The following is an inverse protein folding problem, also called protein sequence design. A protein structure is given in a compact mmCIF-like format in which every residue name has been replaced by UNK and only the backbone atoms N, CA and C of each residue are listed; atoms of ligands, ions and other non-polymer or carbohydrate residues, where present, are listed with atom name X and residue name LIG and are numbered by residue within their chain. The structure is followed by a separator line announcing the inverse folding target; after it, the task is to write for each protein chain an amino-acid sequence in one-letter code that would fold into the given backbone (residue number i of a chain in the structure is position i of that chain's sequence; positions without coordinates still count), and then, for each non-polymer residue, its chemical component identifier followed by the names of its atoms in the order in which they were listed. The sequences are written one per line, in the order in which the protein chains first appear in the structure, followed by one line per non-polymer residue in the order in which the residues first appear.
data_IF_913563000892
#
_entry.id   IF_913563000892
#
_cell.length_a   1.000
_cell.length_b   1.000
_cell.length_c   1.000
_cell.angle_alpha   90.00
_cell.angle_beta   90.00
_cell.angle_gamma   90.00
#
_symmetry.space_group_name_H-M   'P 1'
#
loop_
_entity.id
_entity.type
_entity.pdbx_description
1 polymer ?
#
# COMPACT_ATOMS: atom_id res chain seq x y z
N UNK A 1 35.46 10.20 -9.96
CA UNK A 1 36.04 8.75 -9.35
C UNK A 1 34.58 8.07 -8.74
N UNK A 2 34.39 6.68 -8.88
CA UNK A 2 33.25 6.37 -9.21
C UNK A 2 33.30 6.13 -7.45
N UNK A 3 32.46 6.21 -6.24
CA UNK A 3 32.09 6.38 -5.14
C UNK A 3 31.31 4.51 -5.06
N UNK A 4 32.52 3.77 -4.37
CA UNK A 4 32.29 2.52 -4.40
C UNK A 4 31.21 2.34 -3.11
N UNK A 5 30.08 2.22 -3.64
CA UNK A 5 28.82 1.70 -2.70
C UNK A 5 29.60 0.78 -2.30
N UNK A 6 29.41 0.83 -0.55
CA UNK A 6 29.29 -0.05 0.10
C UNK A 6 28.87 -1.62 0.11
N UNK A 7 28.80 -2.25 0.08
CA UNK A 7 27.86 -4.04 -0.34
C UNK A 7 27.16 -3.57 1.25
N UNK A 8 26.06 -3.07 1.04
CA UNK A 8 25.29 -3.58 2.73
C UNK A 8 25.26 -4.95 2.86
N UNK A 9 24.89 -5.19 3.88
CA UNK A 9 24.95 -6.49 4.68
C UNK A 9 23.53 -7.09 4.20
N UNK A 10 24.35 -8.68 3.55
CA UNK A 10 23.39 -9.33 2.87
C UNK A 10 22.05 -10.18 3.62
N UNK A 11 22.79 -9.83 5.35
CA UNK A 11 21.67 -10.94 5.99
C UNK A 11 20.94 -10.51 7.00
N UNK A 12 20.22 -9.12 6.87
CA UNK A 12 19.27 -8.29 7.29
C UNK A 12 18.51 -7.50 6.34
N UNK A 13 17.05 -8.25 6.17
CA UNK A 13 15.85 -7.73 5.58
C UNK A 13 15.75 -6.02 5.25
N UNK A 14 15.75 -5.20 7.04
CA UNK A 14 15.82 -4.23 6.88
C UNK A 14 17.39 -3.31 7.65
N UNK A 15 17.70 -2.62 7.31
CA UNK A 15 18.96 -2.04 8.03
C UNK A 15 18.81 -0.67 8.76
N UNK A 16 18.89 -0.29 10.15
CA UNK A 16 18.65 1.04 10.60
C UNK A 16 20.18 1.48 10.84
N UNK A 17 20.50 2.64 10.89
CA UNK A 17 21.11 3.54 10.57
C UNK A 17 21.24 4.83 11.67
N UNK A 18 21.52 4.67 12.62
CA UNK A 18 21.37 6.22 13.40
C UNK A 18 22.97 6.94 13.08
N UNK A 19 22.30 8.21 12.75
CA UNK A 19 23.64 8.82 12.47
C UNK A 19 22.95 10.34 12.89
N UNK A 20 23.94 10.92 14.34
CA UNK A 20 23.26 11.89 14.59
C UNK A 20 22.19 12.11 15.32
N UNK A 21 21.27 13.45 14.62
CA UNK A 21 19.83 13.14 14.73
C UNK A 21 18.85 12.57 13.87
N UNK A 22 19.52 11.62 12.73
CA UNK A 22 19.04 11.27 11.87
C UNK A 22 18.90 10.12 11.69
N UNK A 23 17.86 9.06 11.37
CA UNK A 23 17.54 7.71 11.52
C UNK A 23 17.02 7.06 10.02
N UNK A 24 18.28 6.43 9.25
CA UNK A 24 17.97 6.10 8.49
C UNK A 24 17.61 4.57 7.93
N UNK A 25 16.79 4.24 7.73
CA UNK A 25 15.58 3.25 7.37
C UNK A 25 16.07 2.64 5.79
N UNK A 26 17.00 1.61 5.53
CA UNK A 26 17.12 1.10 4.47
C UNK A 26 16.22 -0.45 4.13
N UNK A 27 15.32 -0.32 3.63
CA UNK A 27 14.68 -2.07 2.97
C UNK A 27 15.42 -2.87 2.19
N UNK A 28 15.94 -3.55 2.78
CA UNK A 28 17.32 -4.39 2.39
C UNK A 28 17.27 -6.01 1.65
N UNK A 29 16.06 -6.44 0.82
CA UNK A 29 15.61 -6.76 -0.05
C UNK A 29 15.66 -7.02 -1.33
N UNK A 30 16.65 -6.90 -1.83
CA UNK A 30 16.93 -5.92 -3.45
C UNK A 30 16.06 -7.01 -4.07
N UNK A 31 17.00 -8.44 -4.25
CA UNK A 31 16.34 -9.75 -4.85
C UNK A 31 15.16 -9.73 -5.19
N UNK A 32 14.23 -9.36 -3.95
CA UNK A 32 12.56 -9.78 -3.61
C UNK A 32 11.96 -8.59 -3.95
N UNK A 33 12.66 -7.24 -4.75
CA UNK A 33 12.39 -5.85 -4.77
C UNK A 33 11.84 -5.37 -3.34
N UNK A 34 12.35 -5.32 -2.31
CA UNK A 34 11.87 -4.97 -1.20
C UNK A 34 10.50 -5.79 -0.93
N UNK A 35 10.27 -6.92 -0.89
CA UNK A 35 8.94 -6.85 -0.83
C UNK A 35 8.40 -7.55 1.00
N UNK A 36 7.58 -7.14 1.49
CA UNK A 36 7.13 -6.90 2.80
C UNK A 36 7.21 -8.80 2.96
N UNK A 37 8.39 -8.73 4.36
CA UNK A 37 8.29 -10.21 5.09
C UNK A 37 7.51 -9.58 6.32
N UNK A 38 7.26 -11.13 7.12
CA UNK A 38 7.12 -10.76 8.18
C UNK A 38 8.76 -10.31 9.14
N UNK A 39 9.89 -10.76 9.16
CA UNK A 39 11.15 -10.13 9.77
C UNK A 39 10.87 -8.81 9.33
N UNK A 40 10.49 -8.23 8.42
CA UNK A 40 10.68 -6.78 7.63
C UNK A 40 9.95 -6.02 8.35
N UNK A 41 8.46 -6.82 8.72
CA UNK A 41 7.71 -5.83 9.18
C UNK A 41 7.79 -5.62 11.05
N UNK A 42 8.58 -6.83 11.68
CA UNK A 42 8.57 -6.72 12.39
C UNK A 42 9.75 -5.67 13.12
N UNK A 43 11.10 -5.97 12.39
CA UNK A 43 12.26 -4.91 12.54
C UNK A 43 11.33 -3.42 12.05
N UNK A 44 11.10 -2.88 11.16
CA UNK A 44 10.51 -1.52 11.22
C UNK A 44 9.69 -1.36 12.17
N UNK A 45 8.43 -2.15 12.94
CA UNK A 45 7.75 -1.71 13.65
C UNK A 45 8.90 -1.11 15.13
N UNK A 46 9.83 -2.30 15.42
CA UNK A 46 11.06 -1.98 16.41
C UNK A 46 11.78 -0.69 16.14
N UNK A 47 12.26 -0.53 15.55
CA UNK A 47 13.08 0.85 14.71
C UNK A 47 11.95 2.23 15.26
N UNK A 48 10.66 1.84 14.41
CA UNK A 48 9.89 3.33 14.19
C UNK A 48 9.86 3.42 16.30
N UNK A 49 9.11 2.86 16.21
CA UNK A 49 8.86 2.71 18.15
C UNK A 49 9.95 2.83 18.80
N UNK A 50 11.58 2.59 18.88
CA UNK A 50 12.54 2.76 19.58
C UNK A 50 12.75 4.48 19.02
N UNK A 51 12.65 4.90 17.93
CA UNK A 51 12.78 5.86 17.84
C UNK A 51 11.89 7.15 17.64
N UNK A 52 10.76 7.15 17.41
CA UNK A 52 9.78 7.95 18.09
C UNK A 52 10.01 8.60 19.61
N UNK A 53 10.67 7.36 20.57
CA UNK A 53 10.80 7.32 21.60
C UNK A 53 12.26 8.24 21.92
N UNK A 54 12.82 8.52 21.32
CA UNK A 54 14.66 8.95 21.19
C UNK A 54 14.57 10.52 20.84
N UNK A 55 15.06 11.15 21.76
CA UNK A 55 14.89 12.77 21.70
C UNK A 55 16.32 12.94 20.80
N UNK A 56 16.99 12.23 20.53
CA UNK A 56 17.99 12.34 19.76
C UNK A 56 17.22 12.01 18.11
N UNK A 57 16.29 11.58 17.91
CA UNK A 57 16.03 11.05 16.50
C UNK A 57 15.10 12.32 16.04
N UNK A 58 15.51 13.32 15.18
CA UNK A 58 14.42 14.15 14.79
C UNK A 58 14.19 14.02 13.40
N UNK A 59 15.05 12.94 12.64
CA UNK A 59 14.12 12.88 11.40
C UNK A 59 14.68 11.84 10.86
N UNK A 60 13.29 10.66 9.97
CA UNK A 60 13.34 9.45 9.57
C UNK A 60 13.53 9.24 8.21
N UNK A 61 14.30 8.53 7.88
CA UNK A 61 14.48 8.70 6.36
C UNK A 61 14.25 6.94 6.11
N UNK A 62 13.62 6.76 5.24
CA UNK A 62 13.29 5.79 4.48
C UNK A 62 13.64 5.24 3.36
N UNK A 63 14.37 4.27 2.50
CA UNK A 63 14.95 4.19 1.54
C UNK A 63 14.74 2.39 0.79
N UNK A 64 14.87 1.93 -0.14
CA UNK A 64 14.93 0.88 -0.74
C UNK A 64 16.37 0.47 -1.14
N UNK A 65 17.24 -0.39 -0.97
CA UNK A 65 18.26 -0.95 -1.31
C UNK A 65 17.84 -1.59 -2.93
N UNK A 66 18.53 -1.65 -4.31
CA UNK A 66 18.69 -2.00 -5.65
C UNK A 66 17.40 -0.64 -6.20
N UNK A 67 16.75 -1.77 -6.75
CA UNK A 67 15.67 -1.19 -8.10
C UNK A 67 14.14 -0.92 -7.44
N UNK A 68 13.82 -0.60 -6.34
CA UNK A 68 12.74 -0.68 -5.93
C UNK A 68 12.90 0.00 -4.50
N UNK A 69 11.94 0.77 -4.45
CA UNK A 69 11.22 0.85 -2.42
C UNK A 69 10.96 -0.26 -2.07
N UNK A 70 9.55 -0.58 -2.05
CA UNK A 70 9.17 -2.41 -2.26
C UNK A 70 8.11 -2.29 -3.19
N UNK A 71 8.08 -3.46 -3.08
CA UNK A 71 7.10 -4.14 -4.23
C UNK A 71 5.91 -4.53 -3.24
N UNK A 72 5.69 -4.24 -2.42
CA UNK A 72 4.37 -4.91 -1.55
C UNK A 72 5.01 -6.20 -1.01
N UNK A 73 3.30 -6.98 -0.41
CA UNK A 73 3.26 -7.84 0.54
C UNK A 73 4.36 -8.88 -0.42
N UNK A 74 5.11 -9.51 0.66
CA UNK A 74 5.84 -11.41 0.11
C UNK A 74 4.46 -12.16 -0.14
N UNK A 75 4.27 -12.19 -1.36
CA UNK A 75 2.58 -13.16 -1.86
C UNK A 75 3.18 -14.41 -1.48
N UNK A 76 4.45 -14.88 -1.51
CA UNK A 76 4.75 -16.67 -1.06
C UNK A 76 4.46 -16.79 0.25
N UNK A 77 4.72 -15.57 1.59
CA UNK A 77 3.84 -15.62 3.01
C UNK A 77 2.70 -16.31 3.01
N UNK A 78 1.86 -15.28 1.87
CA UNK A 78 0.54 -15.79 2.19
C UNK A 78 0.12 -16.75 1.23
N UNK A 79 0.66 -17.42 0.15
CA UNK A 79 0.22 -18.82 -0.42
C UNK A 79 0.65 -19.74 0.31
N UNK A 80 1.92 -19.48 1.06
CA UNK A 80 1.99 -21.19 1.97
C UNK A 80 1.53 -20.88 3.29
N UNK A 81 0.78 -19.65 3.64
CA UNK A 81 0.29 -19.51 4.73
C UNK A 81 -0.98 -20.23 4.94
N UNK A 82 -1.80 -20.57 3.70
CA UNK A 82 -3.05 -21.77 3.05
C UNK A 82 -3.18 -22.89 3.95
N UNK A 83 -1.99 -23.14 4.29
CA UNK A 83 -1.47 -24.98 5.00
C UNK A 83 -1.94 -24.73 6.10
N UNK A 84 -1.97 -23.71 6.61
CA UNK A 84 -2.37 -23.73 8.54
C UNK A 84 -2.84 -22.37 8.56
N UNK A 85 -3.82 -22.92 9.48
CA UNK A 85 -5.10 -21.53 10.20
C UNK A 85 -4.35 -20.63 10.66
N UNK A 86 -5.19 -19.19 9.88
CA UNK A 86 -4.26 -18.40 10.81
C UNK A 86 -2.36 -18.36 10.82
N UNK A 87 -1.75 -18.99 10.35
CA UNK A 87 -0.50 -18.52 10.35
C UNK A 87 0.22 -17.22 9.80
N UNK A 88 -0.88 -16.63 9.16
CA UNK A 88 -0.09 -15.06 8.33
C UNK A 88 -1.32 -13.79 9.51
N UNK A 89 -1.57 -14.48 10.19
CA UNK A 89 -3.02 -12.86 11.30
C UNK A 89 -1.84 -12.21 11.44
N UNK A 90 -0.35 -12.61 12.40
CA UNK A 90 0.42 -11.87 13.05
C UNK A 90 0.88 -11.16 12.06
N UNK A 91 1.61 -11.34 11.17
CA UNK A 91 2.04 -10.13 9.92
C UNK A 91 1.26 -9.12 9.44
N UNK A 92 -0.27 -9.79 9.37
CA UNK A 92 -1.57 -8.79 8.78
C UNK A 92 -1.23 -8.02 10.13
N UNK A 93 -1.61 -8.38 11.49
CA UNK A 93 -1.89 -7.43 12.58
C UNK A 93 -0.99 -6.48 12.69
N UNK A 94 0.02 -6.88 12.61
CA UNK A 94 1.90 -6.20 12.45
C UNK A 94 1.51 -5.17 11.67
N UNK A 95 1.80 -5.10 10.46
CA UNK A 95 1.22 -4.88 9.54
C UNK A 95 0.02 -3.33 9.16
N UNK A 96 -0.59 -4.05 9.32
CA UNK A 96 -1.90 -2.70 9.29
C UNK A 96 -1.94 -2.11 10.88
N UNK A 97 -1.60 -2.14 11.97
CA UNK A 97 -1.00 -1.69 13.08
C UNK A 97 0.39 -0.40 12.83
N UNK A 98 1.11 -1.05 11.87
CA UNK A 98 2.08 -0.02 11.37
C UNK A 98 2.09 1.04 10.30
N UNK A 99 0.88 0.72 9.58
CA UNK A 99 0.08 1.38 9.08
C UNK A 99 -0.28 2.61 9.57
N UNK A 100 -0.86 2.55 10.76
CA UNK A 100 -1.46 3.56 11.43
C UNK A 100 -0.20 4.74 11.89
N UNK A 101 0.75 4.04 12.64
CA UNK A 101 1.78 4.52 13.37
C UNK A 101 2.41 5.16 12.28
N UNK A 102 2.66 4.85 10.97
CA UNK A 102 3.67 5.65 9.85
C UNK A 102 2.36 6.67 9.37
N UNK A 103 1.13 6.52 9.20
CA UNK A 103 0.54 7.87 8.84
C UNK A 103 0.49 8.70 10.30
N UNK A 104 0.63 8.45 11.43
CA UNK A 104 0.17 9.21 12.19
C UNK A 104 1.34 9.92 13.34
N UNK A 105 2.86 9.39 12.58
CA UNK A 105 4.10 9.15 13.29
C UNK A 105 4.68 11.07 13.68
N UNK A 106 4.79 10.93 15.07
CA UNK A 106 5.48 12.29 15.24
C UNK A 106 6.91 12.91 15.00
N UNK A 107 7.66 12.21 14.46
CA UNK A 107 8.53 12.85 14.29
C UNK A 107 8.37 12.96 12.33
N UNK A 108 9.79 13.96 12.00
CA UNK A 108 9.61 14.25 10.55
C UNK A 108 9.88 12.67 9.77
N UNK A 109 9.20 12.93 8.72
CA UNK A 109 9.53 11.51 8.08
C UNK A 109 9.26 12.00 6.32
N UNK A 110 10.43 11.20 6.03
CA UNK A 110 10.82 11.53 4.77
C UNK A 110 11.17 9.90 3.72
N UNK A 111 10.43 9.54 2.96
CA UNK A 111 10.66 8.39 1.70
C UNK A 111 11.59 8.98 0.65
N UNK A 112 12.47 8.08 0.52
CA UNK A 112 13.42 8.50 -1.03
C UNK A 112 12.81 7.03 -1.64
N UNK A 113 11.60 7.77 -2.69
CA UNK A 113 10.97 6.92 -3.63
C UNK A 113 11.75 6.33 -4.84
N UNK A 114 13.06 5.70 -5.21
CA UNK A 114 13.68 5.22 -6.22
C UNK A 114 13.27 4.21 -6.90
N UNK A 115 11.83 3.89 -7.74
CA UNK A 115 11.72 2.70 -8.36
C UNK A 115 10.59 2.09 -7.95
N UNK A 116 10.45 1.46 -8.14
CA UNK A 116 8.79 0.48 -7.64
C UNK A 116 8.60 0.70 -6.47
N UNK A 117 7.20 0.86 -5.76
CA UNK A 117 6.21 1.04 -4.88
C UNK A 117 5.31 0.46 -5.20
N UNK A 118 4.36 -0.38 -4.42
CA UNK A 118 3.40 -1.06 -4.86
C UNK A 118 2.78 -1.47 -3.48
N UNK A 119 1.03 -1.44 -3.59
CA UNK A 119 0.67 -1.80 -2.57
C UNK A 119 0.59 -1.66 -1.10
N UNK A 120 1.06 -2.83 -0.24
CA UNK A 120 1.92 -2.11 0.95
C UNK A 120 3.24 -1.10 1.06
N UNK A 121 3.74 -1.52 0.10
CA UNK A 121 4.99 -0.77 -0.11
C UNK A 121 5.00 0.65 -0.65
N UNK A 122 3.79 0.94 -0.74
CA UNK A 122 3.43 2.38 -0.81
C UNK A 122 2.39 2.93 0.05
N UNK A 123 2.45 2.41 1.02
CA UNK A 123 2.10 2.91 2.83
C UNK A 123 2.98 2.91 3.38
N UNK A 124 3.89 2.98 2.89
CA UNK A 124 5.35 3.29 3.59
C UNK A 124 6.06 4.30 2.97
N UNK A 125 4.80 5.52 2.04
CA UNK A 125 5.38 6.47 1.34
C UNK A 125 4.44 7.30 1.46
N UNK A 126 3.30 7.28 0.83
CA UNK A 126 2.08 8.19 0.83
C UNK A 126 1.71 8.91 1.71
N UNK A 127 1.53 8.06 3.42
CA UNK A 127 1.11 8.91 3.96
C UNK A 127 2.28 10.13 4.93
N UNK A 128 3.37 9.67 4.36
CA UNK A 128 4.76 10.58 5.01
C UNK A 128 4.69 12.23 4.61
N UNK A 129 5.34 12.81 5.54
CA UNK A 129 5.30 14.22 5.69
C UNK A 129 5.97 14.54 4.30
N UNK A 130 7.19 13.77 3.92
CA UNK A 130 7.95 13.83 2.39
C UNK A 130 7.79 13.12 1.96
N UNK A 131 7.14 12.75 0.83
CA UNK A 131 7.64 11.59 -0.12
C UNK A 131 7.99 12.07 -1.37
N UNK A 132 9.48 11.52 -1.49
CA UNK A 132 10.20 11.77 -2.49
C UNK A 132 10.36 11.36 -3.71
N UNK A 133 9.53 11.48 -5.26
CA UNK A 133 9.78 10.23 -6.19
C UNK A 133 10.68 10.83 -7.02
N UNK A 134 10.96 9.48 -7.91
CA UNK A 134 11.81 9.88 -9.01
C UNK A 134 11.33 9.56 -10.58
N UNK A 135 11.88 9.90 -11.56
CA UNK A 135 11.40 8.78 -13.17
C UNK A 135 11.05 7.64 -12.98
N UNK A 136 11.86 7.14 -11.89
CA UNK A 136 11.87 5.53 -11.77
C UNK A 136 11.16 4.82 -11.12
N UNK A 137 10.00 5.74 -10.21
CA UNK A 137 9.19 5.78 -9.62
C UNK A 137 7.77 4.98 -10.36
N UNK A 138 7.11 3.81 -10.12
CA UNK A 138 6.54 2.80 -10.99
C UNK A 138 5.61 3.00 -9.53
N UNK A 139 4.16 3.47 -9.33
CA UNK A 139 3.03 3.45 -8.33
C UNK A 139 1.73 2.29 -9.09
N UNK A 140 1.43 1.57 -8.21
CA UNK A 140 0.62 0.96 -8.56
C UNK A 140 -0.18 0.08 -7.18
N UNK A 141 -2.10 -0.13 -7.19
CA UNK A 141 -2.35 -0.80 -5.99
C UNK A 141 -3.64 -1.82 -7.09
N UNK A 142 -2.68 -3.05 -7.60
CA UNK A 142 -3.25 -3.82 -8.41
C UNK A 142 -3.82 -4.78 -7.96
N UNK A 143 -4.43 -5.03 -6.35
CA UNK A 143 -4.36 -6.00 -5.35
C UNK A 143 -5.61 -6.63 -5.86
N UNK A 144 -6.75 -6.19 -6.74
CA UNK A 144 -7.69 -6.50 -7.37
C UNK A 144 -7.56 -7.97 -8.66
N UNK A 145 -6.25 -8.07 -9.11
CA UNK A 145 -5.48 -8.39 -9.87
C UNK A 145 -5.50 -9.77 -9.85
N UNK A 146 -5.28 -10.08 -8.53
CA UNK A 146 -5.17 -11.19 -8.24
C UNK A 146 -5.82 -11.85 -6.43
N UNK A 147 -6.76 -11.11 -7.20
CA UNK A 147 -8.14 -11.52 -5.73
C UNK A 147 -8.05 -10.79 -4.66
N UNK A 148 -7.48 -9.73 -4.01
CA UNK A 148 -7.30 -9.42 -3.24
C UNK A 148 -8.00 -7.90 -2.80
N UNK A 149 -7.69 -7.31 -1.71
CA UNK A 149 -8.88 -6.08 -2.12
C UNK A 149 -7.62 -4.75 -1.60
N UNK A 150 -8.39 -3.67 -1.98
CA UNK A 150 -7.62 -2.45 -1.69
C UNK A 150 -7.14 -2.20 -0.06
N UNK A 151 -6.00 -2.13 0.54
CA UNK A 151 -5.61 -2.74 1.64
C UNK A 151 -4.43 -1.65 2.17
N UNK A 152 -3.94 -1.86 3.21
CA UNK A 152 -2.66 -0.99 3.85
C UNK A 152 -2.94 0.45 4.04
N UNK A 153 -4.42 0.78 4.24
CA UNK A 153 -5.18 2.65 4.30
C UNK A 153 -4.96 3.20 3.09
N UNK A 154 -5.46 1.99 1.92
CA UNK A 154 -5.48 2.75 0.69
C UNK A 154 -7.08 2.78 0.63
N UNK A 155 -7.85 2.13 1.61
CA UNK A 155 -9.10 2.72 1.26
C UNK A 155 -9.60 3.89 1.51
N UNK A 156 -8.89 4.03 2.43
CA UNK A 156 -8.84 5.94 3.35
C UNK A 156 -8.16 6.80 2.16
N UNK A 157 -6.93 6.36 1.66
CA UNK A 157 -6.35 7.23 0.58
C UNK A 157 -6.97 7.72 -0.83
N UNK A 158 -7.29 6.67 -1.14
CA UNK A 158 -7.35 6.48 -2.61
C UNK A 158 -9.08 7.04 -2.29
N UNK A 159 -10.07 7.12 -1.33
CA UNK A 159 -11.42 7.84 -1.10
C UNK A 159 -11.22 9.62 -1.12
N UNK A 160 -10.09 10.02 -0.39
CA UNK A 160 -9.99 11.14 -1.00
C UNK A 160 -8.76 12.02 -2.19
N UNK A 161 -8.78 11.28 -3.14
CA UNK A 161 -8.38 11.48 -4.23
C UNK A 161 -9.40 12.24 -4.61
N UNK A 162 -9.06 13.59 -6.06
CA UNK A 162 -9.84 13.64 -6.68
C UNK A 162 -10.81 13.10 -7.68
N UNK A 163 -12.33 13.60 -7.19
CA UNK A 163 -13.46 12.81 -8.15
C UNK A 163 -13.30 11.43 -7.86
N UNK A 164 -13.64 10.55 -8.79
CA UNK A 164 -13.48 8.70 -8.74
C UNK A 164 -12.59 8.64 -8.90
N UNK A 165 -11.13 9.14 -9.04
CA UNK A 165 -9.75 8.94 -9.31
C UNK A 165 -9.16 7.46 -8.45
N UNK A 166 -9.78 7.66 -7.31
CA UNK A 166 -9.32 6.47 -6.58
C UNK A 166 -9.91 5.31 -6.86
N UNK A 167 -11.45 5.35 -7.00
CA UNK A 167 -12.03 3.92 -7.81
C UNK A 167 -11.30 3.42 -8.63
N UNK A 168 -11.11 4.12 -10.15
CA UNK A 168 -9.95 4.00 -10.77
C UNK A 168 -8.77 3.24 -10.70
N UNK A 169 -8.06 4.08 -9.81
CA UNK A 169 -6.62 2.94 -9.33
C UNK A 169 -7.32 1.91 -9.03
N UNK A 170 -8.13 1.91 -7.35
CA UNK A 170 -8.21 0.49 -6.85
C UNK A 170 -8.76 -0.56 -7.80
N UNK A 171 -9.42 -0.20 -8.65
CA UNK A 171 -10.35 -1.10 -9.87
C UNK A 171 -9.61 -1.73 -11.18
N UNK A 172 -8.54 -0.75 -11.01
CA UNK A 172 -7.72 -1.06 -12.61
C UNK A 172 -6.59 -1.28 -12.26
N UNK A 173 -5.86 -1.35 -11.25
CA UNK A 173 -4.89 -1.58 -10.83
C UNK A 173 -3.61 -0.64 -11.91
N UNK A 174 -4.21 0.21 -12.34
CA UNK A 174 -3.37 1.65 -13.10
C UNK A 174 -2.35 1.94 -12.53
N UNK A 175 -1.12 2.13 -13.20
CA UNK A 175 0.10 2.63 -12.93
C UNK A 175 0.25 4.10 -12.94
N UNK A 176 0.97 4.52 -12.47
CA UNK A 176 1.31 5.96 -12.00
C UNK A 176 2.82 6.13 -12.04
N UNK A 177 3.61 7.20 -12.62
CA UNK A 177 5.02 7.51 -12.93
C UNK A 177 4.95 7.97 -11.74
N UNK A 178 6.64 8.85 -11.27
CA UNK A 178 6.69 10.03 -10.33
C UNK A 178 5.88 11.03 -10.33
N UNK A 179 5.95 11.76 -11.57
CA UNK A 179 5.35 12.66 -11.71
C UNK A 179 4.04 12.91 -11.54
N UNK A 180 2.94 12.07 -12.13
CA UNK A 180 1.69 11.93 -12.02
C UNK A 180 1.11 11.51 -10.21
N UNK A 181 2.24 11.11 -9.44
CA UNK A 181 1.88 10.62 -8.06
C UNK A 181 2.01 12.58 -7.29
N UNK A 182 3.21 13.12 -7.77
CA UNK A 182 3.28 14.08 -7.14
C UNK A 182 1.58 15.06 -7.19
N UNK A 183 1.71 15.27 -8.98
CA UNK A 183 0.36 15.97 -9.22
C UNK A 183 -1.26 15.37 -9.00
N UNK A 184 -1.06 14.11 -8.60
CA UNK A 184 -1.97 13.24 -8.05
C UNK A 184 -2.59 13.77 -6.55
N UNK A 185 -1.49 14.20 -6.09
CA UNK A 185 -1.46 14.15 -4.39
C UNK A 185 -0.78 12.76 -3.32
N UNK A 186 -0.25 11.96 -4.41
CA UNK A 186 0.15 11.02 -3.46
C UNK A 186 1.87 10.92 -2.82
N UNK A 187 2.92 12.18 -3.89
CA UNK A 187 3.62 12.49 -3.40
C UNK A 187 4.06 13.78 -3.41
N UNK A 188 4.65 13.72 -2.70
CA UNK A 188 5.12 15.62 -2.42
C UNK A 188 6.31 16.29 -3.43
N UNK A 189 7.12 15.41 -3.99
CA UNK A 189 8.44 15.86 -4.12
C UNK A 189 8.72 15.42 -5.39
N UNK A 190 9.26 15.88 -6.57
CA UNK A 190 9.62 14.83 -7.49
C UNK A 190 11.34 15.68 -8.30
N UNK A 191 12.33 14.73 -7.40
CA UNK A 191 13.59 14.64 -7.55
C UNK A 191 14.44 13.95 -8.73
N UNK A 192 15.33 14.19 -9.67
CA UNK A 192 16.00 13.58 -10.27
C UNK A 192 16.61 12.06 -9.80
N UNK A 193 16.31 11.20 -10.33
CA UNK A 193 17.08 9.75 -9.42
C UNK A 193 18.87 9.89 -9.47
N UNK A 194 19.34 10.51 -10.34
CA UNK A 194 20.76 11.01 -10.34
C UNK A 194 21.30 12.16 -9.11
N UNK A 195 20.49 12.58 -8.67
CA UNK A 195 20.57 13.45 -7.05
C UNK A 195 20.18 13.18 -6.42
N UNK A 196 19.13 11.73 -5.95
CA UNK A 196 19.19 10.95 -4.90
C UNK A 196 20.15 10.97 -4.10
N UNK A 197 20.98 10.37 -3.91
CA UNK A 197 22.40 10.27 -3.48
C UNK A 197 22.96 11.57 -2.51
N UNK A 198 22.92 12.64 -3.31
CA UNK A 198 23.06 13.99 -2.48
C UNK A 198 22.29 14.45 -2.32
N UNK A 199 21.20 14.33 -2.50
CA UNK A 199 19.97 14.74 -1.31
C UNK A 199 19.76 13.99 -0.24
N UNK A 200 20.26 12.63 -0.14
CA UNK A 200 20.17 11.88 1.01
C UNK A 200 21.38 12.19 2.18
N UNK A 201 22.35 12.86 1.20
CA UNK A 201 23.78 13.29 2.03
C UNK A 201 23.41 14.85 2.82
N UNK A 202 22.72 15.93 1.95
CA UNK A 202 21.94 16.52 2.46
C UNK A 202 21.19 16.38 3.76
N UNK A 203 20.09 16.09 3.49
CA UNK A 203 19.37 15.62 4.71
C UNK A 203 19.97 15.09 5.69
N UNK A 204 20.87 14.14 5.55
CA UNK A 204 21.45 13.34 6.59
C UNK A 204 22.23 14.56 7.59
N UNK A 205 22.98 15.38 6.68
CA UNK A 205 23.68 17.00 7.45
C UNK A 205 23.27 17.56 7.97
N UNK A 206 21.74 17.84 7.42
CA UNK A 206 21.20 19.08 7.69
C UNK A 206 20.91 18.66 9.64
N UNK A 207 21.13 17.67 9.53
CA UNK A 207 20.60 16.65 11.53
C UNK A 207 19.86 17.68 12.15
N UNK A 208 18.33 18.07 11.77
CA UNK A 208 17.48 18.60 12.13
C UNK A 208 15.95 17.71 11.48
N UNK A 209 14.69 17.72 12.24
CA UNK A 209 13.65 17.14 12.07
C UNK A 209 12.73 18.57 11.64
N UNK A 210 13.34 19.43 11.65
CA UNK A 210 12.27 21.03 11.34
C UNK A 210 11.92 20.64 10.28
N UNK A 211 10.55 20.40 10.01
CA UNK A 211 9.61 20.83 8.86
C UNK A 211 9.91 21.25 7.29
N UNK A 212 10.30 22.58 8.17
CA UNK A 212 10.76 23.93 7.22
C UNK A 212 12.22 23.38 6.67
N UNK A 213 12.77 23.70 7.60
CA UNK A 213 14.47 22.82 7.43
C UNK A 213 14.22 21.83 6.13
N UNK A 214 13.58 20.66 6.20
CA UNK A 214 14.09 19.77 5.48
C UNK A 214 12.93 20.07 3.96
N UNK A 215 11.84 20.62 4.36
CA UNK A 215 11.13 20.99 3.24
C UNK A 215 12.16 21.77 1.99
N UNK A 216 12.93 22.85 2.69
CA UNK A 216 13.60 23.52 1.83
C UNK A 216 14.89 23.14 1.61
N UNK A 217 15.40 22.00 1.78
CA UNK A 217 16.81 21.01 1.69
C UNK A 217 16.18 20.42 0.36
N UNK A 218 14.53 19.48 0.50
CA UNK A 218 14.29 19.01 -0.64
C UNK A 218 14.09 19.65 -1.91
N UNK A 219 13.34 21.33 -1.58
CA UNK A 219 13.35 21.88 -2.99
C UNK A 219 14.39 22.32 -3.60
N UNK A 220 15.71 22.58 -3.29
CA UNK A 220 16.59 22.67 -3.17
C UNK A 220 17.17 21.41 -4.71
N UNK A 221 16.24 20.56 -4.74
CA UNK A 221 16.55 19.07 -5.43
C UNK A 221 15.68 19.08 -6.57
N UNK A 222 14.41 19.64 -6.13
CA UNK A 222 13.31 19.21 -6.27
C UNK A 222 13.10 19.48 -8.01
N UNK A 223 12.46 19.32 -9.12
CA UNK A 223 12.44 19.96 -10.46
C UNK A 223 10.62 20.04 -10.47
N UNK A 224 10.34 21.20 -11.36
CA UNK A 224 9.20 21.31 -11.64
C UNK A 224 8.08 20.15 -12.46
N UNK A 225 7.20 19.71 -11.75
CA UNK A 225 6.57 18.64 -12.47
C UNK A 225 5.40 19.07 -13.68
N UNK A 226 5.73 18.73 -14.81
CA UNK A 226 5.24 18.62 -16.04
C UNK A 226 4.63 17.46 -16.37
N UNK A 227 3.51 16.88 -16.47
CA UNK A 227 3.04 16.15 -16.73
C UNK A 227 3.11 16.14 -18.57
N UNK A 228 3.34 14.87 -18.96
CA UNK A 228 3.46 14.44 -20.28
C UNK A 228 1.50 14.63 -20.88
N UNK A 229 1.39 14.63 -22.10
CA UNK A 229 0.32 14.45 -22.75
C UNK A 229 -0.50 13.49 -22.55
N UNK A 230 -0.16 12.37 -22.54
CA UNK A 230 -0.67 11.31 -22.54
C UNK A 230 -1.01 10.56 -20.79
N UNK A 231 -0.42 10.99 -19.86
CA UNK A 231 -0.72 11.48 -18.28
C UNK A 231 -2.23 10.93 -18.30
N UNK A 232 -2.16 9.90 -17.27
CA UNK A 232 -3.93 9.80 -17.07
C UNK A 232 -4.69 10.52 -16.33
N UNK A 233 -3.87 11.42 -15.79
CA UNK A 233 -4.47 12.68 -15.30
C UNK A 233 -5.38 13.62 -15.60
N UNK A 234 -4.92 13.98 -17.45
CA UNK A 234 -5.57 14.40 -18.60
C UNK A 234 -7.00 13.89 -18.83
N UNK A 235 -6.99 12.30 -17.80
CA UNK A 235 -8.31 11.98 -18.26
C UNK A 235 -9.55 11.87 -17.74
N UNK A 236 -9.16 12.51 -16.05
CA UNK A 236 -9.96 13.16 -15.25
C UNK A 236 -11.38 12.77 -15.38
N UNK A 237 -11.94 13.82 -16.28
CA UNK A 237 -13.11 13.97 -16.70
C UNK A 237 -14.35 12.84 -17.29
N UNK A 238 -13.68 12.00 -17.82
CA UNK A 238 -14.08 10.80 -18.44
C UNK A 238 -13.74 9.80 -17.45
N UNK A 239 -12.98 9.44 -16.21
CA UNK A 239 -12.60 8.87 -15.46
C UNK A 239 -14.12 8.88 -14.25
N UNK A 240 -14.23 10.10 -14.32
CA UNK A 240 -15.15 10.62 -12.84
C UNK A 240 -16.69 10.47 -13.57
N UNK A 241 -17.16 10.44 -14.94
CA UNK A 241 -18.23 10.09 -15.46
C UNK A 241 -18.51 8.68 -16.03
N UNK A 242 -17.68 7.84 -15.46
CA UNK A 242 -17.36 6.47 -16.35
C UNK A 242 -17.41 5.61 -14.38
N UNK A 243 -16.66 6.09 -13.84
CA UNK A 243 -16.48 5.70 -12.42
C UNK A 243 -17.28 6.16 -11.10
N UNK A 244 -18.19 7.31 -11.08
CA UNK A 244 -19.37 7.61 -10.35
C UNK A 244 -20.26 5.97 -10.91
N UNK A 245 -20.49 5.63 -11.27
CA UNK A 245 -21.90 4.54 -11.39
C UNK A 245 -21.87 3.74 -10.25
N UNK A 246 -22.89 3.30 -10.01
CA UNK A 246 -22.79 2.61 -8.75
C UNK A 246 -22.59 1.07 -8.22
N UNK A 247 -22.19 0.33 -9.90
CA UNK A 247 -21.69 -1.00 -9.53
C UNK A 247 -20.59 -0.69 -10.46
N UNK A 248 -19.74 -2.03 -10.49
CA UNK A 248 -18.51 -2.45 -10.64
C UNK A 248 -19.34 -2.60 -12.24
N UNK A 249 -20.56 -3.57 -12.32
CA UNK A 249 -21.05 -3.54 -13.88
C UNK A 249 -21.37 -2.51 -14.44
N UNK A 250 -21.89 -1.43 -13.75
CA UNK A 250 -22.03 -0.51 -14.81
C UNK A 250 -21.13 0.40 -15.09
N UNK A 251 -20.12 0.86 -14.02
CA UNK A 251 -18.27 1.26 -14.24
C UNK A 251 -18.01 0.56 -15.63
N UNK A 252 -18.07 -0.63 -15.47
CA UNK A 252 -17.45 -1.54 -16.94
C UNK A 252 -17.94 -0.73 -17.96
N UNK A 253 -19.59 -1.04 -18.03
CA UNK A 253 -20.60 -0.65 -19.24
C UNK A 253 -20.02 0.82 -19.64
N UNK A 254 -19.88 1.55 -18.77
CA UNK A 254 -20.02 3.15 -19.38
C UNK A 254 -18.27 3.47 -19.46
N UNK A 255 -17.57 2.62 -19.14
CA UNK A 255 -15.79 2.77 -19.60
C UNK A 255 -15.80 2.09 -20.78
N UNK A 256 -16.60 0.87 -21.48
CA UNK A 256 -16.79 0.32 -22.48
C UNK A 256 -17.25 1.01 -23.17
N UNK A 257 -18.50 1.72 -23.19
CA UNK A 257 -19.25 2.54 -24.12
C UNK A 257 -17.88 3.93 -24.59
N UNK A 258 -17.30 4.34 -23.63
CA UNK A 258 -16.48 5.22 -23.79
C UNK A 258 -15.09 4.85 -24.49
N UNK A 259 -14.83 3.43 -24.56
CA UNK A 259 -13.52 3.07 -25.27
C UNK A 259 -14.14 3.19 -27.02
N UNK A 260 -15.18 3.10 -27.23
CA UNK A 260 -15.45 3.01 -28.50
C UNK A 260 -15.47 4.48 -29.56
N UNK A 261 -15.75 5.59 -28.61
CA UNK A 261 -15.10 6.89 -29.13
C UNK A 261 -13.50 7.05 -29.24
N UNK A 262 -13.98 7.81 -30.98
CA UNK A 262 -12.50 8.68 -31.23
C UNK A 262 -11.82 9.29 -29.90
N UNK A 263 -10.11 8.94 -29.62
CA UNK A 263 -9.23 9.38 -28.87
C UNK A 263 -9.16 8.80 -27.84
N UNK A 264 -10.09 7.33 -27.34
CA UNK A 264 -10.33 6.92 -25.91
C UNK A 264 -9.51 5.36 -25.93
N UNK A 265 -8.58 5.59 -27.13
CA UNK A 265 -7.88 3.97 -27.21
C UNK A 265 -7.03 3.55 -25.74
N UNK A 266 -6.65 4.01 -24.83
CA UNK A 266 -6.16 4.28 -23.76
C UNK A 266 -6.95 3.25 -22.67
N UNK A 267 -8.25 3.42 -22.95
CA UNK A 267 -9.35 2.51 -21.84
C UNK A 267 -9.09 0.87 -22.54
N UNK A 268 -9.33 0.71 -23.37
CA UNK A 268 -8.54 -0.81 -23.49
C UNK A 268 -8.00 -1.84 -22.86
N UNK A 269 -6.87 -1.45 -22.61
CA UNK A 269 -5.68 -1.69 -21.35
C UNK A 269 -6.74 -1.73 -20.40
N UNK A 270 -6.76 -0.74 -19.80
CA UNK A 270 -7.60 -1.16 -17.67
C UNK A 270 -9.33 -2.15 -18.16
N UNK A 271 -9.62 -1.43 -19.00
CA UNK A 271 -10.92 -2.48 -19.05
C UNK A 271 -10.28 -3.89 -19.09
N UNK A 272 -9.58 -4.61 -20.24
CA UNK A 272 -9.02 -5.40 -20.36
C UNK A 272 -8.58 -6.01 -18.82
N UNK A 273 -7.67 -5.20 -17.93
CA UNK A 273 -7.36 -5.62 -16.71
C UNK A 273 -8.22 -5.71 -15.75
N UNK A 274 -9.54 -5.14 -16.01
CA UNK A 274 -10.68 -5.17 -15.09
C UNK A 274 -11.28 -6.65 -14.94
N UNK A 275 -11.82 -6.83 -16.69
CA UNK A 275 -12.15 -8.21 -16.75
C UNK A 275 -11.54 -9.38 -16.67
N UNK A 276 -10.16 -9.12 -16.40
CA UNK A 276 -9.10 -10.37 -15.73
C UNK A 276 -9.19 -10.09 -14.30
N UNK A 277 -9.20 -9.53 -14.06
CA UNK A 277 -9.45 -9.28 -12.53
C UNK A 277 -10.60 -10.12 -11.33
N UNK A 278 -10.69 -10.58 -10.54
CA UNK A 278 -11.49 -11.34 -9.36
C UNK A 278 -12.73 -10.48 -9.71
N UNK A 279 -13.75 -11.01 -9.95
CA UNK A 279 -15.05 -10.56 -10.09
C UNK A 279 -15.47 -10.24 -8.11
N UNK A 280 -15.08 -10.99 -7.22
CA UNK A 280 -15.11 -10.62 -5.96
C UNK A 280 -14.62 -9.34 -5.64
N UNK A 281 -13.47 -9.81 -5.71
CA UNK A 281 -12.23 -8.88 -5.31
C UNK A 281 -12.55 -7.00 -6.01
N UNK A 282 -12.93 -6.58 -6.97
CA UNK A 282 -13.60 -5.47 -7.78
C UNK A 282 -14.91 -5.17 -6.77
N UNK A 283 -15.67 -6.04 -6.52
CA UNK A 283 -17.03 -5.50 -5.46
C UNK A 283 -16.45 -4.76 -4.19
N UNK A 284 -15.56 -6.04 -3.35
CA UNK A 284 -14.73 -5.54 -2.19
C UNK A 284 -13.97 -4.26 -2.51
N UNK A 285 -13.26 -3.56 -3.53
CA UNK A 285 -12.24 -2.76 -3.77
C UNK A 285 -13.25 -1.45 -3.75
N UNK A 286 -14.29 -1.43 -4.75
CA UNK A 286 -15.44 -0.23 -4.63
C UNK A 286 -16.13 0.12 -3.43
N UNK A 287 -16.52 -1.10 -2.64
CA UNK A 287 -17.33 -0.86 -1.31
C UNK A 287 -16.36 -0.21 -0.52
N UNK A 288 -14.85 -0.52 -0.57
CA UNK A 288 -13.92 -0.24 0.54
C UNK A 288 -13.54 1.20 0.51
N UNK A 289 -13.43 1.32 -0.87
CA UNK A 289 -12.86 2.71 -1.31
C UNK A 289 -14.17 3.95 -1.14
N UNK A 290 -15.45 3.70 -1.35
CA UNK A 290 -16.57 4.37 -1.14
C UNK A 290 -17.20 4.75 0.12
N UNK A 291 -16.85 3.62 1.09
CA UNK A 291 -17.38 4.00 2.75
C UNK A 291 -15.92 4.45 3.17
N UNK A 292 -14.85 4.91 2.88
CA UNK A 292 -13.46 5.39 3.42
C UNK A 292 -13.65 6.71 2.92
N UNK A 293 -15.22 6.95 2.44
CA UNK A 293 -14.98 9.06 1.84
C UNK A 293 -15.34 9.37 3.51
N UNK A 294 -16.29 8.75 4.37
CA UNK A 294 -16.85 8.97 5.07
C UNK A 294 -16.13 8.47 6.39
N UNK A 295 -14.85 7.68 6.84
CA UNK A 295 -14.60 7.22 7.63
C UNK A 295 -13.22 7.66 8.07
N UNK A 296 -12.78 7.74 9.47
CA UNK A 296 -11.18 7.80 9.87
C UNK A 296 -10.60 7.04 9.37
N UNK A 297 -8.91 7.16 9.26
CA UNK A 297 -8.18 5.86 9.05
C UNK A 297 -8.56 5.03 10.07
N UNK A 298 -8.30 4.82 10.99
CA UNK A 298 -8.08 4.13 12.26
C UNK A 298 -9.65 3.13 11.76
N UNK A 299 -11.03 3.57 11.43
CA UNK A 299 -11.98 2.95 10.75
C UNK A 299 -11.81 2.11 9.65
N UNK A 300 -10.83 2.44 8.20
CA UNK A 300 -10.75 2.17 7.05
C UNK A 300 -9.85 0.92 7.70
N UNK A 301 -8.73 1.19 8.13
CA UNK A 301 -7.58 0.30 8.90
C UNK A 301 -8.18 -1.11 9.38
N UNK A 302 -9.26 -0.98 10.50
CA UNK A 302 -10.43 -1.92 10.73
C UNK A 302 -11.22 -2.39 9.97
N UNK A 303 -11.78 -1.95 9.24
CA UNK A 303 -12.44 -2.58 8.38
C UNK A 303 -11.23 -3.63 7.22
N UNK A 304 -10.40 -2.92 6.70
CA UNK A 304 -9.76 -3.57 5.66
C UNK A 304 -8.50 -4.71 6.26
N UNK A 305 -8.83 -4.81 7.56
CA UNK A 305 -8.00 -5.78 8.61
C UNK A 305 -9.45 -6.91 8.42
N UNK A 306 -10.84 -6.80 8.96
CA UNK A 306 -11.72 -7.66 8.95
C UNK A 306 -11.26 -8.53 7.46
N UNK A 307 -11.38 -7.63 6.22
CA UNK A 307 -11.58 -7.61 4.87
C UNK A 307 -10.32 -9.17 4.50
N UNK A 308 -9.27 -8.69 5.35
CA UNK A 308 -7.77 -9.52 4.34
C UNK A 308 -7.91 -10.89 5.78
N UNK A 309 -8.73 -10.64 6.85
CA UNK A 309 -8.88 -12.11 7.87
C UNK A 309 -10.04 -12.80 7.10
N UNK A 310 -10.76 -12.23 6.22
CA UNK A 310 -11.60 -13.16 6.11
C UNK A 310 -11.55 -13.67 4.55
N UNK A 311 -10.58 -12.72 3.54
CA UNK A 311 -9.95 -13.46 2.34
C UNK A 311 -8.84 -14.36 2.59
N UNK A 312 -8.70 -13.91 3.81
CA UNK A 312 -7.15 -15.33 4.28
C UNK A 312 -7.48 -16.57 5.06
N UNK A 313 -8.82 -16.80 5.20
CA UNK A 313 -9.77 -17.62 5.77
C UNK A 313 -10.91 -18.11 4.66
N UNK A 314 -10.79 -17.78 3.60
CA UNK A 314 -11.85 -18.24 2.54
C UNK A 314 -13.13 -17.89 2.92
N UNK A 315 -13.38 -17.33 3.66
CA UNK A 315 -15.04 -17.03 3.89
C UNK A 315 -16.07 -16.51 2.90
N UNK A 316 -15.03 -15.68 2.25
CA UNK A 316 -15.64 -15.19 0.99
C UNK A 316 -15.68 -16.28 -0.76
N UNK A 317 -14.15 -16.16 -0.86
CA UNK A 317 -13.79 -16.93 -1.68
C UNK A 317 -12.41 -17.27 -1.58
N UNK A 318 -12.10 -18.23 -2.72
CA UNK A 318 -10.03 -18.75 -2.85
C UNK A 318 -9.60 -17.70 -3.50
N UNK A 319 -10.30 -16.71 -4.18
CA UNK A 319 -9.47 -16.17 -5.37
C UNK A 319 -7.99 -15.51 -5.04
N UNK A 320 -7.79 -14.98 -3.64
CA UNK A 320 -6.62 -14.62 -3.38
C UNK A 320 -5.42 -15.65 -3.53
N UNK A 321 -5.58 -16.92 -3.16
CA UNK A 321 -4.86 -17.82 -3.40
C UNK A 321 -4.62 -18.35 -5.01
N UNK A 322 -5.63 -18.29 -5.53
CA UNK A 322 -5.62 -18.24 -7.15
C UNK A 322 -4.89 -17.26 -7.85
N UNK A 323 -5.01 -16.30 -7.34
CA UNK A 323 -4.47 -14.94 -8.09
C UNK A 323 -2.89 -14.99 -7.91
N UNK A 324 -2.72 -15.26 -6.69
CA UNK A 324 -0.99 -15.92 -6.47
C UNK A 324 -0.84 -16.83 -7.00
N UNK A 325 -1.37 -18.04 -7.03
CA UNK A 325 -0.87 -19.28 -7.76
C UNK A 325 -0.59 -19.01 -8.86
N UNK A 326 -1.70 -17.92 -10.20
CA UNK A 326 -1.35 -17.67 -11.13
C UNK A 326 -0.60 -16.82 -11.47
N UNK A 327 0.05 -15.76 -10.94
CA UNK A 327 0.72 -14.91 -11.18
C UNK A 327 2.42 -15.01 -10.27
N UNK A 328 2.78 -15.99 -9.43
CA UNK A 328 3.79 -16.13 -8.32
C UNK A 328 4.04 -17.18 -8.74
N UNK A 329 3.14 -18.24 -8.60
CA UNK A 329 3.48 -19.65 -8.16
C UNK A 329 4.26 -20.66 -9.72
N UNK A 330 2.90 -20.52 -10.25
CA UNK A 330 3.02 -20.97 -11.34
C UNK A 330 3.31 -20.42 -12.60
N UNK A 331 2.97 -18.95 -12.33
CA UNK A 331 3.07 -17.86 -13.61
C UNK A 331 2.81 -17.93 -14.69
N UNK A 332 1.48 -18.98 -14.99
CA UNK A 332 0.84 -18.76 -16.09
C UNK A 332 -0.12 -17.13 -16.52
N UNK A 333 0.10 -17.01 -15.39
CA UNK A 333 -1.08 -15.25 -15.72
C UNK A 333 -2.63 -15.92 -15.87
N UNK A 334 -3.18 -16.71 -15.79
CA UNK A 334 -4.29 -17.46 -16.12
C UNK A 334 -5.12 -18.04 -14.84
N UNK A 335 -5.61 -16.84 -14.09
CA UNK A 335 -6.53 -17.68 -12.74
C UNK A 335 -8.10 -17.47 -13.30
N UNK A 336 -8.09 -18.72 -12.15
CA UNK A 336 -9.62 -19.15 -12.34
C UNK A 336 -10.65 -19.07 -11.20
N UNK A 337 -10.84 -17.78 -11.41
CA UNK A 337 -11.88 -16.92 -10.44
C UNK A 337 -13.36 -18.09 -10.24
N UNK A 338 -13.43 -17.72 -8.85
CA UNK A 338 -14.79 -18.28 -8.27
C UNK A 338 -15.38 -17.23 -7.54
N UNK A 339 -16.57 -16.90 -7.78
CA UNK A 339 -17.03 -16.94 -8.76
C UNK A 339 -16.45 -16.32 -9.97
N UNK A 340 -17.02 -16.72 -11.33
CA UNK A 340 -15.81 -16.23 -12.36
C UNK A 340 -16.71 -15.03 -13.26
N UNK A 341 -17.75 -14.46 -12.90
CA UNK A 341 -18.33 -13.22 -12.97
C UNK A 341 -18.98 -12.41 -12.10
N UNK A 342 -19.25 -10.87 -12.24
CA UNK A 342 -19.67 -10.06 -11.35
C UNK A 342 -21.23 -10.59 -11.08
N UNK A 343 -22.18 -10.95 -11.45
CA UNK A 343 -23.26 -11.32 -11.72
C UNK A 343 -23.58 -12.36 -10.50
N UNK A 344 -22.77 -13.55 -10.30
CA UNK A 344 -22.52 -14.60 -9.67
C UNK A 344 -21.87 -14.09 -7.95
N UNK A 345 -21.41 -12.96 -7.91
CA UNK A 345 -20.69 -12.71 -6.83
C UNK A 345 -21.95 -12.64 -5.81
N UNK A 346 -21.96 -13.26 -4.55
CA UNK A 346 -23.22 -13.64 -3.19
C UNK A 346 -22.85 -11.66 -2.56
N UNK A 347 -23.73 -11.54 -2.51
CA UNK A 347 -23.93 -10.10 -2.00
C UNK A 347 -24.60 -10.46 -0.31
N UNK A 348 -24.71 -11.58 -0.02
CA UNK A 348 -24.44 -12.20 1.44
C UNK A 348 -23.41 -12.23 1.89
N UNK A 349 -22.39 -12.72 1.53
CA UNK A 349 -21.38 -13.28 1.43
C UNK A 349 -20.20 -11.98 1.54
N UNK A 350 -20.94 -10.74 0.55
CA UNK A 350 -19.82 -9.54 0.96
C UNK A 350 -20.46 -8.85 1.72
N UNK A 351 -21.56 -8.83 2.54
CA UNK A 351 -22.11 -7.98 3.59
C UNK A 351 -21.60 -8.98 4.71
N UNK A 352 -21.45 -9.95 4.76
CA UNK A 352 -20.49 -10.46 6.04
C UNK A 352 -19.66 -10.34 6.17
N UNK A 353 -18.32 -10.50 5.16
CA UNK A 353 -16.72 -9.84 5.09
C UNK A 353 -16.88 -8.57 5.75
N UNK A 354 -17.89 -7.53 5.11
CA UNK A 354 -17.73 -6.25 5.93
C UNK A 354 -18.38 -6.09 7.41
N UNK A 355 -18.90 -6.94 8.14
CA UNK A 355 -19.13 -6.70 9.60
C UNK A 355 -18.16 -6.88 10.34
N UNK A 356 -18.03 -6.27 11.30
CA UNK A 356 -17.20 -5.74 12.56
C UNK A 356 -17.00 -7.27 13.00
N UNK A 357 -15.78 -7.30 13.66
CA UNK A 357 -15.70 -8.55 14.51
C UNK A 357 -15.76 -8.31 16.16
N UNK A 358 -15.93 -8.97 16.52
CA UNK A 358 -15.90 -9.18 18.31
C UNK A 358 -14.84 -7.79 18.73
N UNK A 359 -15.02 -6.61 19.94
CA UNK A 359 -14.05 -6.11 19.96
C UNK A 359 -12.68 -6.17 20.32
N UNK A 360 -12.18 -7.63 20.64
CA UNK A 360 -11.16 -8.08 21.01
C UNK A 360 -10.46 -9.13 19.85
N UNK A 361 -11.00 -8.92 18.58
CA UNK A 361 -10.83 -9.75 17.70
C UNK A 361 -10.49 -8.61 16.65
N UNK A 362 -10.87 -7.03 16.93
CA UNK A 362 -10.80 -6.20 15.97
C UNK A 362 -9.18 -5.84 15.61
N UNK A 363 -8.74 -5.33 14.95
CA UNK A 363 -7.09 -4.21 14.86
C UNK A 363 -7.46 -3.42 16.17
N UNK A 364 -6.75 -3.26 17.26
CA UNK A 364 -6.20 -2.86 18.25
C UNK A 364 -5.82 -1.77 17.54
N UNK A 365 -5.73 -0.43 17.81
CA UNK A 365 -5.46 1.03 17.37
C UNK A 365 -5.99 1.77 18.74
N UNK A 366 -4.51 2.32 19.00
CA UNK A 366 -4.16 3.21 20.26
C UNK A 366 -4.91 4.53 19.75
N UNK A 367 -6.11 5.05 20.15
CA UNK A 367 -6.85 6.50 20.34
C UNK A 367 -6.10 7.76 21.12
N UNK A 368 -5.57 7.18 22.43
CA UNK A 368 -4.70 8.26 23.11
C UNK A 368 -3.55 7.87 22.86
N UNK A 369 -2.98 9.46 22.72
CA UNK A 369 -1.32 9.50 22.58
C UNK A 369 -0.48 8.96 23.96
N UNK A 370 -0.91 8.81 25.27
CA UNK A 370 0.30 8.08 26.02
C UNK A 370 0.53 6.78 25.61
N UNK A 371 -0.68 5.85 25.58
CA UNK A 371 -0.52 4.61 24.66
C UNK A 371 -0.51 4.64 23.34
N UNK A 372 0.28 5.23 22.75
CA UNK A 372 0.66 5.22 21.27
C UNK A 372 1.00 4.28 20.74
N UNK A 373 1.91 3.51 21.49
CA UNK A 373 2.50 2.37 20.88
C UNK A 373 1.67 1.03 21.31
N UNK A 374 0.49 0.67 22.06
CA UNK A 374 -0.67 -0.17 22.88
C UNK A 374 -0.85 -0.88 21.45
N UNK A 375 -1.81 -1.72 21.43
CA UNK A 375 -2.39 -2.36 21.01
C UNK A 375 -1.22 -3.65 20.04
N UNK A 376 -0.27 -3.88 20.58
CA UNK A 376 0.49 -4.87 19.07
C UNK A 376 -0.32 -5.97 19.75
N UNK A 377 0.58 -6.48 18.54
CA UNK A 377 -0.02 -7.61 18.30
C UNK A 377 0.34 -9.02 19.33
N UNK A 378 1.30 -8.83 20.28
CA UNK A 378 1.78 -9.52 21.33
C UNK A 378 0.50 -9.65 22.64
N UNK A 379 -0.28 -8.59 22.34
CA UNK A 379 -1.08 -8.38 23.11
C UNK A 379 -2.77 -8.53 22.91
N UNK A 380 -3.24 -9.21 21.80
CA UNK A 380 -3.99 -9.32 21.15
C UNK A 380 -4.66 -10.03 20.90
N UNK A 381 -6.15 -11.08 20.80
CA UNK A 381 -6.82 -12.08 20.94
C UNK A 381 -5.84 -13.36 20.25
N UNK A 382 -4.73 -12.78 18.83
CA UNK A 382 -4.20 -13.95 18.22
C UNK A 382 -3.09 -14.38 18.49
N UNK A 383 -2.48 -13.62 19.48
CA UNK A 383 -1.38 -14.13 20.17
C UNK A 383 -1.22 -15.71 21.03
N UNK A 384 -2.70 -15.91 21.31
CA UNK A 384 -3.34 -17.17 22.25
C UNK A 384 -3.15 -18.58 20.90
N UNK A 385 -2.72 -19.41 21.13
CA UNK A 385 -2.76 -20.54 20.22
C UNK A 385 -4.66 -20.86 20.20
N UNK A 386 -5.30 -20.89 18.94
CA UNK A 386 -6.02 -21.34 18.68
C UNK A 386 -6.93 -22.51 19.25
N UNK A 387 -7.08 -22.86 20.40
CA UNK A 387 -7.82 -24.17 21.04
C UNK A 387 -8.44 -23.12 21.54
N UNK A 388 -9.65 -23.75 21.21
CA UNK A 388 -11.30 -23.12 21.91
C UNK A 388 -11.43 -21.69 21.98
N UNK A 389 -11.63 -21.22 20.42
CA UNK A 389 -13.05 -20.16 20.42
C UNK A 389 -13.79 -20.44 19.12
N UNK A 390 -14.88 -21.29 19.93
CA UNK A 390 -15.78 -21.52 18.71
C UNK A 390 -16.34 -20.59 18.02
N UNK A 391 -16.24 -20.09 16.31
CA UNK A 391 -16.68 -19.46 15.43
C UNK A 391 -18.20 -19.33 15.70
N UNK A 392 -18.82 -18.62 16.38
CA UNK A 392 -20.41 -18.51 15.82
C UNK A 392 -20.67 -18.38 14.49
N UNK A 393 -21.09 -19.28 13.25
CA UNK A 393 -21.69 -18.68 12.41
C UNK A 393 -22.65 -17.20 12.17
#
# INVERSE_FOLDING_TARGET
MATSSAALPDEQDVIGEEIENVRLITLNRPRQLNAISPQLVSLLAEYLEKWEKDDKADLIIIKGAGRAFSAGGDLRVFYDGKKTKDSCVEVVYRYYWLCYHINTYKKTQVALVNGISMGGGSALMVPMKFSVVTEKTVFATPEASFGFHTDCGFSYIHSHLPGHFGEFLALTGGRLNGKELVAAGLATHFVSSEKIAELEKSLISLNSGDENAVRSVIEEFSSEVKLDEKSILNKLSIIDECFSKDSVEEIIKSFEAEANKDGNGWIGSYLKGMKRSSPTALKIALRSVREGRNQTLSECLKREFRLTINILRSTISEDMYEGIRALTIDKDNAPKWEPASLDRVDDEKLDLVFQPFQQNLELQIPEIDEFRWDGKYENSAYTVPHEAIPISA
#
